data_IF_689958110707
#
_entry.id   IF_689958110707
#
_cell.length_a   1.000
_cell.length_b   1.000
_cell.length_c   1.000
_cell.angle_alpha   90.00
_cell.angle_beta   90.00
_cell.angle_gamma   90.00
#
_symmetry.space_group_name_H-M   'P 1'
#
loop_
_entity.id
_entity.type
_entity.pdbx_description
1 polymer ?
#
# COMPACT_ATOMS: atom_id res chain seq x y z
N UNK A 1 2.45 -2.64 12.37
CA UNK A 1 3.72 -2.81 11.64
C UNK A 1 4.47 -3.08 13.14
N UNK A 2 4.16 -2.08 14.40
CA UNK A 2 4.93 -2.26 15.32
C UNK A 2 5.99 -3.64 15.97
N UNK A 3 5.13 -4.37 16.09
CA UNK A 3 5.53 -5.94 16.33
C UNK A 3 6.18 -6.94 15.46
N UNK A 4 6.73 -6.45 13.86
CA UNK A 4 7.26 -7.13 13.07
C UNK A 4 8.58 -7.02 13.19
N UNK A 5 8.67 -7.97 13.12
CA UNK A 5 10.99 -8.42 13.09
C UNK A 5 11.44 -8.29 11.89
N UNK A 6 12.78 -8.44 12.20
CA UNK A 6 13.75 -8.98 10.85
C UNK A 6 13.32 -10.52 10.82
N UNK A 7 13.57 -10.69 9.24
CA UNK A 7 13.04 -12.39 9.27
C UNK A 7 11.40 -12.26 8.89
N UNK A 8 10.75 -11.28 9.76
CA UNK A 8 9.23 -12.38 9.35
C UNK A 8 8.92 -11.58 7.72
N UNK A 9 8.18 -13.25 7.39
CA UNK A 9 7.47 -13.20 6.35
C UNK A 9 6.12 -12.26 5.69
N UNK A 10 6.93 -11.43 4.77
CA UNK A 10 5.13 -10.53 4.36
C UNK A 10 5.56 -10.61 3.41
N UNK A 11 4.26 -10.32 2.94
CA UNK A 11 3.61 -10.07 1.15
C UNK A 11 3.98 -8.96 0.58
N UNK A 12 4.86 -9.04 0.10
CA UNK A 12 5.52 -7.93 -0.92
C UNK A 12 4.72 -7.81 -2.20
N UNK A 13 3.95 -8.82 -2.95
CA UNK A 13 3.19 -8.46 -3.69
C UNK A 13 2.18 -9.85 -3.78
N UNK A 14 0.89 -9.93 -4.78
CA UNK A 14 0.01 -11.08 -4.35
C UNK A 14 0.63 -11.96 -4.37
N UNK A 15 1.65 -12.61 -4.85
CA UNK A 15 2.25 -13.88 -5.15
C UNK A 15 3.98 -14.13 -4.85
N UNK A 16 4.45 -13.05 -4.29
CA UNK A 16 5.67 -13.20 -3.60
C UNK A 16 5.86 -12.61 -2.46
N UNK A 17 6.51 -13.63 -1.37
CA UNK A 17 6.41 -13.21 0.35
C UNK A 17 8.18 -13.08 0.45
N UNK A 18 8.74 -12.31 0.92
CA UNK A 18 9.99 -12.10 1.29
C UNK A 18 10.02 -12.01 2.71
N UNK A 19 11.34 -12.17 3.71
CA UNK A 19 11.45 -11.68 4.50
C UNK A 19 11.79 -10.00 4.96
N UNK A 20 11.48 -9.53 6.10
CA UNK A 20 11.93 -8.27 6.14
C UNK A 20 13.46 -8.34 6.50
N UNK A 21 14.17 -7.87 5.79
CA UNK A 21 15.92 -7.69 5.29
C UNK A 21 16.10 -6.36 6.35
N UNK A 22 15.53 -5.23 6.76
CA UNK A 22 15.75 -4.18 7.26
C UNK A 22 14.85 -3.42 7.63
N UNK A 23 14.53 -2.64 8.52
CA UNK A 23 13.53 -1.35 8.96
C UNK A 23 14.88 0.06 9.19
N UNK A 24 14.13 0.80 7.75
CA UNK A 24 14.53 2.04 8.15
C UNK A 24 14.52 2.77 8.94
N UNK A 25 13.01 3.00 9.54
CA UNK A 25 12.62 3.49 10.80
C UNK A 25 11.77 2.73 12.03
N UNK A 26 12.25 2.53 13.10
CA UNK A 26 11.28 1.82 13.51
C UNK A 26 11.15 2.38 15.10
N UNK A 27 10.53 3.09 15.44
CA UNK A 27 10.41 3.83 16.71
C UNK A 27 8.73 3.83 16.99
N UNK A 28 8.35 2.84 17.54
CA UNK A 28 6.66 2.91 18.39
C UNK A 28 6.14 3.63 19.39
N UNK A 29 7.30 4.40 19.91
CA UNK A 29 6.95 5.83 20.71
C UNK A 29 6.83 7.03 20.03
N UNK A 30 6.87 7.66 18.50
CA UNK A 30 7.40 8.53 18.06
C UNK A 30 6.21 9.12 17.69
N UNK A 31 5.73 10.40 17.98
CA UNK A 31 4.50 11.14 17.32
C UNK A 31 4.71 11.69 16.06
N UNK A 32 4.20 11.01 15.15
CA UNK A 32 3.74 11.32 14.04
C UNK A 32 2.32 12.00 13.57
N UNK A 33 2.34 12.87 12.60
CA UNK A 33 1.35 13.03 12.24
C UNK A 33 0.70 12.20 11.14
N UNK A 34 -0.37 11.54 10.83
CA UNK A 34 -1.19 10.60 10.05
C UNK A 34 -1.96 11.25 9.57
N UNK A 35 -2.17 10.73 7.87
CA UNK A 35 -3.48 11.00 7.16
C UNK A 35 -4.07 9.61 7.31
N UNK A 36 -5.36 9.66 7.25
CA UNK A 36 -6.76 8.46 6.85
C UNK A 36 -7.12 8.41 6.14
N UNK A 37 -6.83 7.30 4.75
CA UNK A 37 -7.45 7.00 3.58
C UNK A 37 -8.25 5.97 3.79
N UNK A 38 -9.99 6.07 3.98
CA UNK A 38 -10.95 5.44 4.12
C UNK A 38 -11.67 4.90 2.41
N UNK A 39 -11.45 3.74 2.62
CA UNK A 39 -11.75 3.12 0.99
C UNK A 39 -13.11 2.84 0.92
N UNK A 40 -14.12 2.76 0.03
CA UNK A 40 -15.51 2.10 -0.37
C UNK A 40 -15.84 1.19 0.71
N UNK A 41 -14.91 -0.25 1.11
CA UNK A 41 -14.93 -0.98 1.46
C UNK A 41 -14.89 -0.77 2.88
N UNK A 42 -14.69 0.33 3.66
CA UNK A 42 -14.32 0.74 4.62
C UNK A 42 -13.05 0.49 5.22
N UNK A 43 -11.98 -0.40 4.86
CA UNK A 43 -10.71 -0.06 4.95
C UNK A 43 -10.17 1.29 5.30
N UNK A 44 -9.00 0.95 6.21
CA UNK A 44 -8.43 2.39 6.45
C UNK A 44 -7.01 1.98 6.10
N UNK A 45 -5.95 2.99 5.56
CA UNK A 45 -4.79 3.08 5.59
C UNK A 45 -4.47 4.48 6.37
N UNK A 46 -3.24 3.91 7.22
CA UNK A 46 -3.21 5.26 8.54
C UNK A 46 -1.61 5.34 8.02
N UNK A 47 -1.39 6.50 7.31
CA UNK A 47 0.16 6.64 6.35
C UNK A 47 0.53 8.32 6.80
N UNK A 48 2.27 8.30 6.68
CA UNK A 48 2.26 9.99 6.88
C UNK A 48 2.26 10.43 5.74
N UNK A 49 2.26 11.84 5.69
CA UNK A 49 1.64 12.27 4.58
C UNK A 49 2.91 12.48 3.35
N UNK A 50 3.55 12.08 3.23
CA UNK A 50 5.00 11.51 2.14
C UNK A 50 5.10 10.19 2.20
N UNK A 51 3.84 9.43 2.49
CA UNK A 51 4.10 7.71 2.16
C UNK A 51 3.79 7.55 0.54
N UNK A 52 4.20 7.32 0.27
CA UNK A 52 3.80 6.79 -1.62
C UNK A 52 2.85 5.77 -1.22
N UNK A 53 1.88 5.64 -2.07
CA UNK A 53 0.60 5.16 -2.45
C UNK A 53 0.81 4.63 -4.01
N UNK A 54 -0.14 3.31 -4.39
CA UNK A 54 -0.23 3.33 -5.65
C UNK A 54 -1.38 3.78 -6.33
N UNK A 55 -1.92 5.18 -6.31
CA UNK A 55 -3.22 5.20 -6.68
C UNK A 55 -3.69 5.40 -8.47
N UNK A 56 -4.42 4.64 -8.37
CA UNK A 56 -4.92 4.72 -10.05
C UNK A 56 -6.39 4.97 -10.42
N UNK A 57 -6.75 5.52 -11.22
CA UNK A 57 -8.06 5.96 -12.25
C UNK A 57 -8.72 4.37 -11.34
N UNK A 58 -9.78 4.58 -11.23
CA UNK A 58 -10.79 3.74 -10.62
C UNK A 58 -11.14 3.41 -12.00
N UNK A 59 -10.91 1.54 -12.08
CA UNK A 59 -11.37 0.70 -13.03
C UNK A 59 -12.09 -0.26 -12.45
N UNK A 60 -12.78 -1.22 -12.94
CA UNK A 60 -13.50 -1.78 -12.49
C UNK A 60 -12.55 -3.45 -12.84
N UNK A 61 -12.09 -3.79 -12.38
CA UNK A 61 -11.50 -5.00 -12.85
C UNK A 61 -10.51 -5.49 -12.04
N UNK A 62 -9.43 -6.89 -12.74
CA UNK A 62 -8.69 -7.73 -11.72
C UNK A 62 -7.35 -7.19 -12.66
N UNK A 63 -6.36 -6.66 -12.23
CA UNK A 63 -5.00 -6.08 -13.38
C UNK A 63 -4.01 -7.31 -12.84
N UNK A 64 -3.55 -7.59 -14.36
CA UNK A 64 -2.69 -8.59 -14.09
C UNK A 64 -1.31 -8.49 -13.42
N UNK A 65 -0.93 -9.50 -12.55
CA UNK A 65 0.07 -9.22 -11.52
C UNK A 65 1.15 -8.56 -12.33
N UNK A 66 1.91 -9.42 -13.60
CA UNK A 66 2.58 -9.21 -13.59
C UNK A 66 2.70 -7.78 -14.74
N UNK A 67 1.83 -6.66 -14.53
CA UNK A 67 1.89 -5.31 -15.08
C UNK A 67 1.62 -4.46 -13.47
N UNK A 68 1.77 -5.46 -12.17
CA UNK A 68 1.49 -4.34 -11.01
C UNK A 68 2.80 -3.44 -10.76
N UNK A 69 4.22 -4.00 -11.01
CA UNK A 69 5.28 -2.87 -10.73
C UNK A 69 5.27 -2.03 -11.85
N UNK A 70 4.73 -2.05 -13.03
CA UNK A 70 5.00 -0.86 -13.47
C UNK A 70 3.67 0.09 -13.65
N UNK A 71 2.84 -0.73 -13.02
CA UNK A 71 1.87 -0.06 -12.80
C UNK A 71 1.85 1.19 -11.65
N UNK A 72 2.30 0.41 -10.13
CA UNK A 72 2.69 0.87 -9.17
C UNK A 72 3.91 2.36 -9.37
N UNK A 73 4.61 1.88 -10.22
CA UNK A 73 5.86 3.07 -10.65
C UNK A 73 5.53 4.01 -11.22
N UNK A 74 4.29 3.61 -12.12
CA UNK A 74 4.06 4.94 -13.06
C UNK A 74 2.43 5.75 -11.97
N UNK A 75 1.89 5.29 -11.53
CA UNK A 75 0.95 5.83 -10.69
C UNK A 75 1.02 6.39 -9.67
N UNK A 76 2.06 5.74 -8.75
CA UNK A 76 2.54 6.20 -7.18
C UNK A 76 2.44 7.90 -6.63
N UNK A 77 2.05 8.25 -5.85
CA UNK A 77 2.12 9.29 -5.55
C UNK A 77 1.75 9.25 -3.88
N UNK A 78 2.13 10.88 -3.16
CA UNK A 78 2.35 10.96 -2.07
C UNK A 78 0.67 10.92 -1.39
N UNK A 79 0.60 10.40 -0.29
CA UNK A 79 -0.76 9.76 0.83
C UNK A 79 -1.66 11.50 0.29
N UNK A 80 -0.78 12.67 0.83
CA UNK A 80 -1.45 13.59 0.84
C UNK A 80 -1.62 14.33 -0.09
N UNK A 81 -1.52 13.41 -1.63
CA UNK A 81 -2.10 14.13 -2.78
C UNK A 81 -3.46 13.03 -3.45
N UNK A 82 -3.56 12.15 -2.85
CA UNK A 82 -5.13 11.02 -2.55
C UNK A 82 -6.49 12.37 -2.77
N UNK A 83 -6.64 11.89 -4.23
CA UNK A 83 -8.60 12.71 -4.01
C UNK A 83 -9.22 12.01 -4.01
N UNK A 84 -10.66 11.80 -3.84
CA UNK A 84 -11.36 11.64 -4.20
C UNK A 84 -12.25 10.95 -5.30
N UNK A 85 -12.32 10.13 -5.15
CA UNK A 85 -13.02 9.35 -6.57
C UNK A 85 -11.27 8.72 -7.33
N UNK A 86 -10.72 8.44 -6.94
CA UNK A 86 -9.52 7.74 -7.37
C UNK A 86 -9.22 6.68 -6.45
N UNK A 87 -8.69 5.46 -6.92
CA UNK A 87 -8.53 3.52 -5.87
C UNK A 87 -7.06 3.57 -5.57
N UNK A 88 -7.46 2.78 -4.47
CA UNK A 88 -5.70 2.18 -4.43
C UNK A 88 -5.69 1.13 -4.73
N UNK A 89 -4.59 0.98 -5.41
CA UNK A 89 -4.41 -0.70 -5.61
C UNK A 89 -3.94 -1.44 -4.58
N UNK A 90 -4.79 -2.77 -4.32
CA UNK A 90 -4.54 -3.53 -3.63
C UNK A 90 -4.58 -5.28 -3.87
N UNK A 91 -3.36 -5.69 -3.38
CA UNK A 91 -3.30 -7.23 -3.78
C UNK A 91 -3.36 -7.96 -2.30
N UNK A 92 -4.67 -9.18 -2.97
CA UNK A 92 -4.73 -9.85 -2.34
C UNK A 92 -5.52 -11.22 -2.37
N UNK A 93 -4.91 -12.03 -1.75
CA UNK A 93 -5.26 -13.77 -2.01
C UNK A 93 -4.88 -13.65 -3.88
N UNK A 94 -3.87 -13.72 -4.41
CA UNK A 94 -2.90 -13.74 -5.61
C UNK A 94 -4.25 -12.83 -6.80
N UNK A 95 -4.76 -11.96 -6.36
CA UNK A 95 -5.58 -11.18 -6.45
C UNK A 95 -4.48 -9.12 -7.05
N UNK A 96 -5.01 -8.61 -8.22
CA UNK A 96 -4.97 -7.52 -7.66
C UNK A 96 -6.15 -6.82 -8.12
N UNK A 97 -6.49 -5.68 -7.11
CA UNK A 97 -7.91 -4.89 -7.43
C UNK A 97 -7.57 -3.66 -6.87
N UNK A 98 -8.78 -2.70 -7.36
CA UNK A 98 -8.77 -1.45 -7.11
C UNK A 98 -10.11 -1.00 -6.42
N UNK A 99 -10.07 -0.16 -4.83
CA UNK A 99 -10.97 -0.02 -4.24
C UNK A 99 -10.54 1.56 -3.62
#
# INVERSE_FOLDING_TARGET
MDQLQLDDIVFVDPVEQQPIFSMLHHDPAAEVDFIIIKTETNRSLSLTPNHLIPIVPCRRGILPAEKLEATVNRYSKFAHKAEQDECVLMAYDGLVKTE
#
